data_IF_088242358103
#
_entry.id   IF_088242358103
#
_cell.length_a   1.000
_cell.length_b   1.000
_cell.length_c   1.000
_cell.angle_alpha   90.00
_cell.angle_beta   90.00
_cell.angle_gamma   90.00
#
_symmetry.space_group_name_H-M   'P 1'
#
loop_
_entity.id
_entity.type
_entity.pdbx_description
1 polymer ?
#
# COMPACT_ATOMS: atom_id res chain seq x y z
N UNK A 1 -18.50 21.00 1.03
CA UNK A 1 -18.42 19.53 1.17
C UNK A 1 -19.19 18.88 1.71
N UNK A 2 -20.43 17.97 1.10
CA UNK A 2 -21.19 16.89 1.57
C UNK A 2 -20.73 16.04 2.30
N UNK A 3 -21.52 15.09 3.05
CA UNK A 3 -20.69 13.85 3.18
C UNK A 3 -20.03 12.63 2.43
N UNK A 4 -20.60 12.96 1.14
CA UNK A 4 -20.41 11.53 0.45
C UNK A 4 -18.72 12.35 -0.77
N UNK A 5 -18.77 13.92 -1.03
CA UNK A 5 -17.54 13.95 -1.00
C UNK A 5 -16.78 13.81 -0.53
N UNK A 6 -16.68 13.98 0.57
CA UNK A 6 -15.54 13.67 2.13
C UNK A 6 -15.11 12.48 1.66
N UNK A 7 -16.09 11.80 1.43
CA UNK A 7 -15.75 10.13 1.72
C UNK A 7 -15.14 9.82 0.37
N UNK A 8 -15.58 10.51 -0.29
CA UNK A 8 -15.10 9.92 -1.99
C UNK A 8 -12.99 10.21 -1.81
N UNK A 9 -13.21 11.70 -1.73
CA UNK A 9 -11.94 12.31 -1.85
C UNK A 9 -10.95 11.45 -0.80
N UNK A 10 -11.05 10.73 0.55
CA UNK A 10 -10.20 10.16 1.55
C UNK A 10 -10.08 8.69 0.69
N UNK A 11 -11.11 8.12 0.11
CA UNK A 11 -11.08 7.16 -0.63
C UNK A 11 -10.52 6.56 -1.64
N UNK A 12 -10.40 8.26 -2.58
CA UNK A 12 -9.54 8.26 -3.68
C UNK A 12 -7.89 8.21 -3.42
N UNK A 13 -7.90 8.77 -2.02
CA UNK A 13 -6.56 9.58 -1.38
C UNK A 13 -6.14 7.98 -0.90
N UNK A 14 -6.80 7.56 -0.18
CA UNK A 14 -6.27 5.79 0.11
C UNK A 14 -6.22 5.01 -1.03
N UNK A 15 -6.59 4.87 -1.80
CA UNK A 15 -6.63 4.57 -3.01
C UNK A 15 -4.92 4.62 -3.86
N UNK A 16 -5.02 5.95 -3.59
CA UNK A 16 -3.67 6.57 -4.38
C UNK A 16 -2.39 6.22 -3.75
N UNK A 17 -2.41 6.21 -2.35
CA UNK A 17 -1.73 5.84 -1.45
C UNK A 17 -1.25 4.30 -1.69
N UNK A 18 -2.36 3.55 -1.95
CA UNK A 18 -1.98 2.14 -1.86
C UNK A 18 -1.38 1.91 -3.49
N UNK A 19 -1.68 2.33 -4.35
CA UNK A 19 -0.97 2.37 -5.76
C UNK A 19 0.30 2.57 -6.01
N UNK A 20 0.68 4.07 -5.15
CA UNK A 20 1.74 4.22 -5.15
C UNK A 20 2.89 3.18 -4.50
N UNK A 21 2.45 2.42 -2.99
CA UNK A 21 2.54 1.67 -2.17
C UNK A 21 3.10 0.46 -3.50
N UNK A 22 2.03 0.11 -3.83
CA UNK A 22 2.29 -1.18 -5.12
C UNK A 22 3.43 -0.97 -6.40
N UNK A 23 3.46 0.42 -6.51
CA UNK A 23 4.59 0.61 -7.68
C UNK A 23 5.81 0.78 -7.69
N UNK A 24 6.00 1.05 -6.04
CA UNK A 24 7.29 1.10 -5.49
C UNK A 24 7.52 -0.25 -4.98
N UNK A 25 6.78 -0.82 -4.38
CA UNK A 25 7.07 -2.84 -4.54
C UNK A 25 7.56 -3.42 -5.96
N UNK A 26 6.98 -2.80 -7.25
CA UNK A 26 7.12 -3.41 -8.00
C UNK A 26 8.26 -3.02 -8.62
N UNK A 27 8.61 -1.60 -8.55
CA UNK A 27 10.01 -0.83 -8.88
C UNK A 27 11.34 -1.77 -7.66
N UNK A 28 10.76 -2.17 -6.25
CA UNK A 28 11.51 -2.80 -6.14
C UNK A 28 12.03 -3.77 -6.44
N UNK A 29 11.18 -4.68 -6.79
CA UNK A 29 11.46 -6.23 -7.03
C UNK A 29 11.77 -6.57 -8.35
N UNK A 30 11.42 -5.97 -9.36
CA UNK A 30 12.02 -5.26 -10.48
C UNK A 30 13.34 -4.91 -10.89
N UNK A 31 13.77 -3.65 -10.15
CA UNK A 31 14.51 -2.92 -10.76
C UNK A 31 15.60 -2.85 -9.45
N UNK A 32 15.86 -2.69 -8.41
CA UNK A 32 15.85 -2.23 -7.22
C UNK A 32 16.57 -3.60 -7.06
N UNK A 33 16.02 -4.35 -5.93
CA UNK A 33 16.42 -5.54 -5.26
C UNK A 33 17.28 -6.61 -6.47
N UNK A 34 16.99 -6.61 -7.69
CA UNK A 34 18.56 -7.48 -8.57
C UNK A 34 19.57 -7.15 -8.62
N UNK A 35 19.80 -5.36 -8.26
CA UNK A 35 20.80 -4.46 -8.36
C UNK A 35 21.05 -4.72 -6.78
N UNK A 36 20.55 -4.89 -5.57
CA UNK A 36 21.26 -4.93 -3.91
C UNK A 36 22.02 -6.12 -3.54
N UNK A 37 20.96 -7.41 -4.63
CA UNK A 37 21.58 -8.70 -3.98
C UNK A 37 21.83 -9.46 -5.43
N UNK A 38 22.81 -8.85 -6.16
CA UNK A 38 23.53 -9.72 -7.77
C UNK A 38 24.89 -10.47 -7.42
N UNK A 39 25.24 -9.87 -5.93
CA UNK A 39 26.40 -10.23 -5.10
C UNK A 39 26.90 -10.24 -3.62
N UNK A 40 26.16 -10.21 -2.62
CA UNK A 40 25.95 -9.98 -1.66
C UNK A 40 27.53 -11.02 -1.04
N UNK A 41 28.24 -10.17 0.17
CA UNK A 41 27.20 -9.36 0.67
C UNK A 41 28.62 -8.17 -0.02
N UNK A 42 29.22 -8.30 -0.56
CA UNK A 42 29.94 -6.99 -1.69
C UNK A 42 28.98 -6.22 -2.75
N UNK A 43 27.90 -6.54 -2.79
CA UNK A 43 26.87 -5.71 -3.41
C UNK A 43 25.92 -4.57 -2.01
N UNK A 44 26.25 -4.93 -1.10
CA UNK A 44 25.32 -4.04 -0.18
C UNK A 44 26.59 -3.05 -0.13
N UNK A 45 27.67 -2.61 -0.09
CA UNK A 45 28.50 -1.43 0.04
C UNK A 45 27.97 -0.32 -0.86
N UNK A 46 28.03 -0.93 -2.04
CA UNK A 46 27.47 -0.78 -3.38
C UNK A 46 26.07 -0.08 -3.16
N UNK A 47 25.24 -0.73 -2.62
CA UNK A 47 23.49 -0.53 -2.24
C UNK A 47 23.63 0.84 -1.78
N UNK A 48 24.14 0.84 -0.24
CA UNK A 48 24.31 1.52 0.81
C UNK A 48 25.02 3.33 0.01
N UNK A 49 26.33 3.35 -0.51
CA UNK A 49 26.49 4.33 -1.82
C UNK A 49 25.04 5.03 -2.18
N UNK A 50 24.94 3.81 -3.08
CA UNK A 50 23.72 4.51 -3.58
C UNK A 50 22.60 5.15 -3.11
N UNK A 51 22.47 4.40 -1.93
CA UNK A 51 21.14 4.70 -1.09
C UNK A 51 21.66 6.28 0.22
N UNK A 52 22.82 6.60 -0.02
CA UNK A 52 23.21 7.46 1.24
C UNK A 52 22.28 8.72 1.76
N UNK A 53 21.75 9.55 0.34
CA UNK A 53 20.90 10.79 0.32
C UNK A 53 19.17 9.90 1.28
N UNK A 54 18.71 9.12 0.25
CA UNK A 54 17.52 8.82 0.66
C UNK A 54 17.74 6.83 0.55
N UNK A 55 16.53 6.32 1.18
CA UNK A 55 16.97 4.79 1.89
C UNK A 55 15.41 4.66 1.97
N UNK A 56 15.07 3.51 1.63
CA UNK A 56 13.64 2.83 1.99
C UNK A 56 13.09 3.00 3.08
N UNK A 57 13.61 3.34 4.35
CA UNK A 57 13.01 3.60 5.48
C UNK A 57 12.69 5.30 5.75
N UNK A 58 13.43 6.01 4.71
CA UNK A 58 12.47 7.40 4.58
C UNK A 58 11.70 7.50 3.82
N UNK A 59 10.68 6.44 3.15
CA UNK A 59 9.77 6.20 2.11
C UNK A 59 8.65 5.62 2.58
N UNK A 60 9.61 4.26 2.80
CA UNK A 60 8.06 3.54 3.27
C UNK A 60 7.33 3.12 4.75
N UNK A 61 8.26 3.83 5.78
CA UNK A 61 6.96 4.03 7.10
C UNK A 61 6.53 4.97 7.24
N UNK A 62 6.40 6.01 6.40
CA UNK A 62 5.86 7.39 6.99
C UNK A 62 4.65 6.99 5.58
N UNK A 63 4.75 6.78 4.66
CA UNK A 63 3.88 6.28 3.73
C UNK A 63 2.72 5.05 4.45
N UNK A 64 3.34 3.86 5.23
CA UNK A 64 2.89 3.10 5.65
C UNK A 64 1.77 3.78 6.65
N UNK A 65 2.49 4.45 7.45
CA UNK A 65 1.58 5.09 8.37
C UNK A 65 0.66 5.76 7.69
N UNK A 66 0.29 6.90 6.31
CA UNK A 66 -0.64 7.26 5.83
C UNK A 66 -1.96 6.22 5.02
N UNK A 67 -1.32 5.21 4.56
CA UNK A 67 -1.75 4.04 4.85
C UNK A 67 -2.97 3.57 5.60
N UNK A 68 -2.78 3.14 6.58
CA UNK A 68 -3.09 2.82 7.65
C UNK A 68 -4.24 4.07 8.42
N UNK A 69 -3.90 5.49 8.29
CA UNK A 69 -4.89 6.70 8.97
C UNK A 69 -5.55 6.79 7.91
N UNK A 70 -5.54 6.68 6.68
CA UNK A 70 -6.32 6.76 5.31
C UNK A 70 -7.17 5.80 5.44
N UNK A 71 -6.66 4.67 5.28
CA UNK A 71 -7.34 3.29 5.22
C UNK A 71 -8.74 3.45 6.28
N UNK A 72 -8.22 3.60 7.81
CA UNK A 72 -9.18 3.71 8.80
C UNK A 72 -10.19 4.64 8.60
N UNK A 73 -10.37 5.59 7.90
CA UNK A 73 -10.69 6.82 7.44
C UNK A 73 -12.06 6.56 6.73
N UNK A 74 -11.17 5.41 5.58
CA UNK A 74 -12.05 5.26 4.42
C UNK A 74 -13.31 4.66 5.00
N UNK A 75 -12.44 3.05 5.55
CA UNK A 75 -13.84 2.04 6.23
C UNK A 75 -15.04 2.70 6.94
N UNK A 76 -14.56 4.07 8.20
CA UNK A 76 -15.55 5.10 8.33
C UNK A 76 -16.33 5.38 7.91
N UNK A 77 -15.94 6.08 7.06
CA UNK A 77 -16.56 7.29 5.90
C UNK A 77 -17.39 6.65 5.33
N UNK A 78 -17.04 5.41 4.62
CA UNK A 78 -17.67 4.03 3.87
C UNK A 78 -18.75 3.39 4.29
N UNK A 79 -18.63 3.55 5.76
CA UNK A 79 -19.48 2.19 6.44
C UNK A 79 -20.62 1.98 5.83
N UNK A 80 -21.57 3.15 5.59
CA UNK A 80 -23.11 3.36 5.18
C UNK A 80 -23.30 2.13 3.75
N UNK A 81 -22.22 2.21 3.04
CA UNK A 81 -21.97 1.58 1.52
C UNK A 81 -21.92 0.28 1.86
N UNK A 82 -22.71 -0.47 2.08
CA UNK A 82 -22.36 -2.01 1.98
C UNK A 82 -22.09 -2.36 0.77
N UNK A 83 -22.07 -1.37 -0.41
CA UNK A 83 -21.41 -2.45 -1.69
C UNK A 83 -19.93 -2.68 -1.77
N UNK A 84 -19.43 -1.09 -1.10
CA UNK A 84 -17.96 -0.67 -0.87
C UNK A 84 -17.53 -1.25 0.31
N UNK A 85 -17.85 -1.62 1.38
CA UNK A 85 -17.62 -1.55 2.59
C UNK A 85 -16.36 -2.70 3.24
N UNK A 86 -16.92 -4.19 2.53
CA UNK A 86 -16.36 -5.19 2.75
C UNK A 86 -15.27 -5.26 1.93
N UNK A 87 -14.97 -4.29 0.99
CA UNK A 87 -13.68 -4.30 0.01
C UNK A 87 -12.52 -3.20 0.49
N UNK A 88 -13.16 -2.21 1.05
CA UNK A 88 -12.38 -1.29 1.98
C UNK A 88 -11.36 -1.91 3.18
N UNK A 89 -12.74 -2.69 3.88
CA UNK A 89 -12.17 -3.30 5.28
C UNK A 89 -11.00 -4.83 4.34
N UNK A 90 -11.30 -5.06 3.94
CA UNK A 90 -10.41 -6.32 2.96
C UNK A 90 -8.92 -5.65 3.00
N UNK A 91 -8.97 -4.37 1.88
CA UNK A 91 -7.74 -3.82 1.97
C UNK A 91 -7.18 -3.43 3.23
N UNK A 92 -7.69 -3.05 3.66
CA UNK A 92 -7.39 -2.42 5.64
C UNK A 92 -6.55 -3.45 5.76
N UNK A 93 -7.46 -4.63 6.28
CA UNK A 93 -6.44 -5.53 6.27
C UNK A 93 -5.52 -6.42 5.99
N UNK A 94 -5.14 -6.29 4.44
CA UNK A 94 -4.53 -6.44 3.67
C UNK A 94 -2.96 -5.57 4.11
N UNK A 95 -3.03 -4.14 4.17
CA UNK A 95 -2.23 -3.66 4.38
C UNK A 95 -1.43 -3.56 6.00
N UNK A 96 -2.68 -3.93 7.09
CA UNK A 96 -2.25 -3.80 8.45
C UNK A 96 -1.10 -5.47 8.31
N UNK A 97 -1.79 -6.52 7.96
CA UNK A 97 -0.50 -7.53 7.28
C UNK A 97 0.25 -7.24 7.02
N UNK A 98 0.82 -6.98 5.66
CA UNK A 98 1.81 -6.32 5.59
C UNK A 98 2.79 -5.91 5.96
N UNK A 99 2.00 -4.32 7.17
CA UNK A 99 3.30 -3.65 7.83
C UNK A 99 3.62 -4.76 9.35
N UNK A 100 2.80 -5.69 9.62
CA UNK A 100 3.18 -6.67 11.03
C UNK A 100 4.13 -7.30 10.25
N UNK A 101 3.81 -8.07 8.88
CA UNK A 101 5.24 -8.73 8.43
C UNK A 101 6.51 -8.15 8.28
N UNK A 102 5.98 -7.16 7.74
CA UNK A 102 7.63 -6.34 7.47
C UNK A 102 8.47 -6.29 8.91
N UNK A 103 7.60 -5.49 10.24
CA UNK A 103 8.23 -5.48 11.42
C UNK A 103 8.35 -6.87 11.46
N UNK A 104 7.83 -7.79 11.52
CA UNK A 104 8.10 -8.97 12.23
C UNK A 104 9.77 -9.61 11.37
N UNK A 105 9.74 -9.97 10.15
CA UNK A 105 9.93 -10.71 9.12
C UNK A 105 11.16 -9.72 8.29
N UNK A 106 11.09 -8.22 8.05
CA UNK A 106 12.15 -7.56 7.42
C UNK A 106 13.17 -6.77 7.82
N UNK A 107 12.55 -6.22 9.21
CA UNK A 107 13.11 -5.24 9.48
C UNK A 107 14.08 -6.08 10.36
N UNK A 108 14.39 -7.48 11.20
CA UNK A 108 15.55 -8.17 11.55
C UNK A 108 16.61 -8.33 10.51
N UNK A 109 15.89 -8.69 9.48
CA UNK A 109 16.59 -9.01 8.34
C UNK A 109 17.88 -7.89 7.70
N UNK A 110 16.91 -6.83 7.75
CA UNK A 110 17.73 -5.58 6.92
C UNK A 110 18.91 -4.89 8.06
N UNK A 111 18.30 -5.17 9.42
CA UNK A 111 19.84 -4.76 10.44
C UNK A 111 20.86 -5.58 10.20
N UNK A 112 20.61 -6.98 10.10
CA UNK A 112 21.22 -8.11 9.57
C UNK A 112 22.50 -7.78 8.54
N UNK A 113 21.70 -7.47 7.67
CA UNK A 113 22.52 -7.36 6.14
C UNK A 113 23.30 -6.14 6.08
N UNK A 114 22.55 -4.81 6.57
CA UNK A 114 22.90 -3.49 6.17
C UNK A 114 23.23 -2.76 7.35
N UNK A 115 22.82 -3.32 8.78
CA UNK A 115 23.39 -2.48 9.92
C UNK A 115 24.67 -3.08 10.63
N UNK A 116 24.49 -4.67 10.50
CA UNK A 116 25.70 -5.36 10.94
C UNK A 116 26.30 -5.73 9.99
N UNK A 117 25.75 -6.25 8.89
CA UNK A 117 26.67 -6.64 7.77
C UNK A 117 27.96 -7.70 8.12
N UNK A 118 29.19 -7.23 7.27
CA UNK A 118 30.20 -8.46 7.32
C UNK A 118 31.37 -7.55 8.77
N UNK A 119 30.86 -6.89 9.32
CA UNK A 119 31.51 -6.49 11.09
C UNK A 119 31.03 -7.27 11.82
N UNK A 120 29.98 -8.13 11.50
CA UNK A 120 29.50 -9.07 12.66
C UNK A 120 29.15 -10.59 12.38
N UNK A 121 29.01 -10.57 10.82
CA UNK A 121 28.30 -11.61 10.31
C UNK A 121 29.50 -12.22 9.16
N UNK A 122 28.95 -14.03 9.05
CA UNK A 122 30.04 -14.20 8.19
C UNK A 122 29.13 -14.17 6.40
N UNK A 123 29.96 -13.85 5.11
CA UNK A 123 29.87 -14.28 4.09
C UNK A 123 28.31 -14.76 3.91
N UNK A 124 28.33 -16.06 3.89
CA UNK A 124 27.63 -17.01 4.04
C UNK A 124 26.37 -16.90 4.55
N UNK A 125 26.15 -16.61 6.05
CA UNK A 125 25.37 -15.73 6.98
C UNK A 125 24.51 -14.84 5.81
N UNK A 126 25.10 -13.38 5.07
CA UNK A 126 24.34 -13.05 5.10
C UNK A 126 24.13 -13.30 3.64
N UNK A 127 24.59 -14.15 2.94
CA UNK A 127 24.02 -14.43 1.19
C UNK A 127 22.82 -15.28 1.62
N UNK A 128 22.37 -16.42 2.80
CA UNK A 128 21.40 -16.91 3.26
C UNK A 128 20.17 -15.71 3.66
N UNK A 129 20.70 -14.88 4.60
CA UNK A 129 19.72 -13.83 4.79
C UNK A 129 18.94 -12.91 3.29
N UNK A 130 19.58 -13.00 2.90
CA UNK A 130 19.54 -12.01 1.45
C UNK A 130 18.38 -13.05 0.50
N UNK A 131 19.03 -14.39 0.54
CA UNK A 131 17.92 -15.33 -0.04
C UNK A 131 16.94 -15.14 0.84
N UNK A 132 16.06 -15.38 2.40
CA UNK A 132 15.66 -15.51 3.06
C UNK A 132 14.70 -14.62 2.41
N UNK A 133 14.68 -12.88 2.93
CA UNK A 133 14.93 -11.65 2.83
C UNK A 133 13.60 -11.59 1.20
N UNK A 134 14.77 -11.75 0.06
CA UNK A 134 14.07 -12.18 -0.95
C UNK A 134 12.47 -13.09 -1.02
N UNK A 135 12.83 -14.52 -0.80
CA UNK A 135 11.57 -15.59 -0.61
C UNK A 135 10.48 -14.44 -0.48
N UNK A 136 10.97 -13.88 1.04
CA UNK A 136 9.81 -13.42 2.02
C UNK A 136 9.31 -11.96 1.10
N UNK A 137 9.82 -11.35 0.41
CA UNK A 137 9.33 -10.42 -0.28
C UNK A 137 8.06 -10.60 -0.57
N UNK A 138 8.03 -11.63 -1.47
CA UNK A 138 6.79 -11.90 -2.72
C UNK A 138 5.63 -11.66 -1.78
N UNK A 139 5.71 -11.89 -0.16
CA UNK A 139 4.66 -11.73 0.67
C UNK A 139 4.38 -10.23 0.35
N UNK A 140 5.20 -9.49 0.18
CA UNK A 140 4.91 -7.95 0.32
C UNK A 140 4.41 -7.74 -0.92
N UNK A 141 4.96 -8.29 -1.93
CA UNK A 141 4.20 -8.15 -3.31
C UNK A 141 2.57 -8.37 -3.39
N UNK A 142 2.17 -9.98 -2.59
CA UNK A 142 1.33 -10.21 -2.13
C UNK A 142 -0.20 -9.41 -1.67
N UNK A 143 0.32 -8.63 -0.61
CA UNK A 143 -0.55 -7.86 0.16
C UNK A 143 -0.12 -6.60 -0.90
N UNK A 144 0.18 -6.01 -0.92
CA UNK A 144 0.16 -4.45 -1.69
C UNK A 144 -0.41 -4.76 -3.04
N UNK A 145 -0.41 -5.88 -3.67
CA UNK A 145 -1.61 -6.52 -4.88
C UNK A 145 -2.55 -6.51 -4.24
N UNK A 146 -3.04 -7.33 -3.48
CA UNK A 146 -4.40 -7.85 -2.75
C UNK A 146 -4.96 -6.12 -2.15
N UNK A 147 -4.62 -5.91 -1.39
CA UNK A 147 -4.62 -4.27 -0.69
C UNK A 147 -5.21 -3.39 -2.03
N UNK A 148 -4.54 -2.87 -3.35
CA UNK A 148 -5.16 -2.47 -4.39
C UNK A 148 -6.01 -3.22 -5.14
N UNK A 149 -5.70 -3.76 -5.13
CA UNK A 149 -7.36 -4.70 -5.81
C UNK A 149 -8.79 -4.21 -5.19
N UNK A 150 -8.56 -4.09 -4.14
CA UNK A 150 -9.88 -4.30 -2.71
C UNK A 150 -10.02 -2.96 -2.64
N UNK A 151 -9.23 -2.20 -2.62
CA UNK A 151 -9.73 -0.67 -2.30
C UNK A 151 -9.93 -0.27 -3.48
N UNK A 152 -9.71 -0.45 -5.10
CA UNK A 152 -10.01 -0.11 -6.43
C UNK A 152 -11.49 -0.41 -6.69
N UNK A 153 -11.51 -1.85 -6.11
CA UNK A 153 -12.77 -2.37 -6.29
C UNK A 153 -13.90 -1.34 -5.24
N UNK A 154 -13.43 -1.72 -3.98
CA UNK A 154 -14.26 -0.66 -3.26
C UNK A 154 -14.67 0.76 -3.29
N UNK A 155 -13.86 1.49 -4.47
CA UNK A 155 -13.91 2.94 -4.85
C UNK A 155 -14.63 2.98 -5.59
N UNK A 156 -14.88 2.05 -6.64
CA UNK A 156 -15.12 1.73 -7.71
C UNK A 156 -17.35 1.74 -7.09
N UNK A 157 -17.28 0.70 -6.22
CA UNK A 157 -18.21 0.29 -5.71
C UNK A 157 -19.18 1.74 -5.35
N UNK A 158 -18.58 2.22 -4.49
CA UNK A 158 -18.88 3.40 -3.62
C UNK A 158 -18.72 4.61 -4.61
N UNK A 159 -18.38 4.71 -5.88
CA UNK A 159 -18.31 5.84 -6.87
C UNK A 159 -19.52 5.45 -7.56
N UNK A 160 -20.07 4.11 -7.49
CA UNK A 160 -21.44 3.61 -8.51
C UNK A 160 -22.34 3.99 -7.59
N UNK A 161 -22.46 4.17 -5.94
CA UNK A 161 -23.32 4.08 -5.33
C UNK A 161 -24.27 5.59 -5.12
N UNK A 162 -22.74 6.73 -5.47
CA UNK A 162 -22.98 7.83 -5.68
C UNK A 162 -22.84 8.64 -7.00
N UNK A 163 -23.15 8.23 -7.79
CA UNK A 163 -24.45 8.30 -9.07
C UNK A 163 -25.12 8.06 -9.08
N UNK A 164 -25.59 6.81 -8.57
CA UNK A 164 -26.79 6.28 -8.79
C UNK A 164 -28.22 7.04 -7.47
N UNK A 165 -27.37 7.56 -6.34
CA UNK A 165 -28.14 8.36 -5.57
C UNK A 165 -28.30 9.34 -5.99
N UNK A 166 -27.33 10.20 -6.76
CA UNK A 166 -27.79 11.23 -7.33
C UNK A 166 -28.81 11.49 -8.51
N UNK A 167 -28.50 10.24 -9.55
CA UNK A 167 -29.49 10.31 -10.35
C UNK A 167 -31.20 9.71 -9.82
N UNK A 168 -31.51 9.50 -9.09
CA UNK A 168 -32.50 9.03 -8.50
C UNK A 168 -32.93 10.30 -7.42
N UNK A 169 -32.28 11.44 -7.15
CA UNK A 169 -32.37 12.44 -6.53
C UNK A 169 -33.20 13.77 -7.48
N UNK A 170 -33.20 13.22 -9.11
CA UNK A 170 -33.31 14.45 -10.24
C UNK A 170 -34.58 13.82 -10.88
N UNK A 171 -35.56 12.79 -10.39
CA UNK A 171 -36.80 13.44 -11.58
C UNK A 171 -37.81 13.48 -10.62
N UNK A 172 -38.27 14.80 -9.62
CA UNK A 172 -38.59 15.33 -8.69
C UNK A 172 -39.13 16.84 -9.03
N UNK A 173 -38.11 17.17 -9.99
CA UNK A 173 -37.69 19.13 -10.08
C UNK A 173 -38.66 19.32 -11.85
N UNK A 174 -38.46 18.27 -12.69
CA UNK A 174 -38.59 18.33 -13.84
C UNK A 174 -40.01 18.35 -14.13
N UNK A 175 -40.64 17.50 -13.58
CA UNK A 175 -42.45 17.03 -13.23
C UNK A 175 -42.97 18.04 -13.01
N UNK A 176 -43.08 19.19 -11.97
CA UNK A 176 -43.53 20.17 -11.53
C UNK A 176 -43.37 21.42 -12.68
N UNK A 177 -42.68 21.49 -13.70
CA UNK A 177 -42.49 22.41 -14.16
C UNK A 177 -43.18 22.32 -15.80
N UNK A 178 -43.80 21.60 -16.03
CA UNK A 178 -44.98 21.14 -17.22
C UNK A 178 -46.17 21.86 -16.55
N UNK A 179 -46.25 23.06 -17.33
CA UNK A 179 -47.56 23.74 -17.40
C UNK A 179 -48.51 23.10 -18.28
N UNK A 180 -50.09 23.00 -17.69
CA UNK A 180 -51.10 22.28 -18.58
C UNK A 180 -51.66 23.39 -19.88
#
# INVERSE_FOLDING_TARGET
MNRNQITFVVLLAYLWIMMILLGSIVIETFMIYPNIFHNPPESFETALKFMSVRAPNDFFPPLGFLSWVTGAAAVLLSWPVKSARAWVIASVLMIVGEGLASMTLFWPRNTIMFVEGPAVHSAEFLRQTAQEFQMLHWLRVGFNLASSIFIFTGFLKFYRHMIVAQGAAQPLIERSASPA
#
